data_IF_588749005678
#
_entry.id   IF_588749005678
#
_cell.length_a   1.000
_cell.length_b   1.000
_cell.length_c   1.000
_cell.angle_alpha   90.00
_cell.angle_beta   90.00
_cell.angle_gamma   90.00
#
_symmetry.space_group_name_H-M   'P 1'
#
loop_
_entity.id
_entity.type
_entity.pdbx_description
1 polymer ?
#
# COMPACT_ATOMS: atom_id res chain seq x y z
N UNK A 1 -26.13 6.81 24.56
CA UNK A 1 -27.53 7.55 23.94
C UNK A 1 -27.11 8.49 23.01
N UNK A 2 -27.80 9.30 22.26
CA UNK A 2 -27.75 10.22 20.78
C UNK A 2 -28.28 11.66 21.99
N UNK A 3 -27.13 12.29 21.81
CA UNK A 3 -27.32 13.62 22.65
C UNK A 3 -28.54 14.59 22.13
N UNK A 4 -29.20 14.18 21.27
CA UNK A 4 -30.41 14.26 20.91
C UNK A 4 -31.73 13.79 21.37
N UNK A 5 -31.80 12.51 22.05
CA UNK A 5 -32.67 11.92 22.77
C UNK A 5 -33.27 10.85 21.52
N UNK A 6 -32.56 10.66 20.50
CA UNK A 6 -33.31 9.37 19.40
C UNK A 6 -32.60 8.36 19.91
N UNK A 7 -33.51 6.97 20.07
CA UNK A 7 -33.25 5.50 20.41
C UNK A 7 -32.90 4.41 19.71
N UNK A 8 -32.90 5.49 18.36
CA UNK A 8 -32.37 4.35 16.75
C UNK A 8 -30.87 4.29 17.17
N UNK A 9 -30.24 3.02 16.61
CA UNK A 9 -28.44 2.93 16.92
C UNK A 9 -28.21 4.00 15.75
N UNK A 10 -26.83 4.67 16.68
CA UNK A 10 -26.07 5.87 15.40
C UNK A 10 -24.81 4.98 14.84
N UNK A 11 -24.72 5.15 14.04
CA UNK A 11 -23.14 5.31 13.06
C UNK A 11 -22.45 5.92 13.74
N UNK A 12 -21.05 5.25 13.75
CA UNK A 12 -19.64 5.87 14.25
C UNK A 12 -19.03 6.67 13.63
N UNK A 13 -19.55 7.13 12.35
CA UNK A 13 -18.94 7.48 11.40
C UNK A 13 -18.23 6.43 10.50
N UNK A 14 -17.59 7.08 9.50
CA UNK A 14 -16.48 6.03 8.81
C UNK A 14 -15.51 5.55 9.08
N UNK A 15 -15.10 4.81 9.33
CA UNK A 15 -14.27 3.93 10.40
C UNK A 15 -12.71 3.33 9.43
N UNK A 16 -13.11 4.05 8.12
CA UNK A 16 -12.20 3.45 7.00
C UNK A 16 -12.88 2.21 5.74
N UNK A 17 -12.12 1.62 5.70
CA UNK A 17 -13.00 0.51 4.58
C UNK A 17 -12.40 -0.84 5.85
N UNK A 18 -12.55 -1.65 4.76
CA UNK A 18 -12.88 -3.50 5.67
C UNK A 18 -11.90 -4.14 5.01
N UNK A 19 -11.20 -3.96 3.62
CA UNK A 19 -10.26 -4.20 2.97
C UNK A 19 -9.11 -3.03 3.26
N UNK A 20 -7.58 -3.29 2.56
CA UNK A 20 -6.35 -2.70 2.55
C UNK A 20 -6.17 -2.08 1.07
N UNK A 21 -7.79 -1.49 1.14
CA UNK A 21 -7.97 -0.66 -0.50
C UNK A 21 -7.49 0.59 0.58
N UNK A 22 -6.82 1.52 -0.62
CA UNK A 22 -5.91 2.84 0.40
C UNK A 22 -6.17 3.74 -1.28
N UNK A 23 -6.59 4.96 -0.91
CA UNK A 23 -6.62 5.93 -1.87
C UNK A 23 -5.34 6.85 -1.60
N UNK A 24 -4.81 6.54 -2.86
CA UNK A 24 -2.80 7.67 -2.68
C UNK A 24 -3.14 8.83 -4.07
N UNK A 25 -3.01 10.11 -4.02
CA UNK A 25 -2.87 10.89 -5.18
C UNK A 25 -3.98 10.92 -5.76
N UNK A 26 -5.54 10.37 -5.57
CA UNK A 26 -6.61 10.38 -6.00
C UNK A 26 -6.94 9.00 -6.78
N UNK A 27 -5.83 7.76 -6.64
CA UNK A 27 -6.04 6.56 -7.37
C UNK A 27 -6.57 5.61 -6.28
N UNK A 28 -6.68 4.50 -6.30
CA UNK A 28 -7.40 3.43 -5.44
C UNK A 28 -5.95 2.28 -5.92
N UNK A 29 -5.67 1.95 -4.94
CA UNK A 29 -4.72 1.26 -5.00
C UNK A 29 -5.09 -0.07 -3.91
N UNK A 30 -5.34 -1.70 -4.75
CA UNK A 30 -6.01 -2.42 -4.06
C UNK A 30 -5.00 -3.50 -3.86
N UNK A 31 -5.20 -4.75 -2.98
CA UNK A 31 -4.23 -5.66 -2.96
C UNK A 31 -4.36 -6.61 -3.68
N UNK A 32 -5.76 -6.61 -4.67
CA UNK A 32 -5.12 -7.71 -5.82
C UNK A 32 -4.67 -6.82 -7.14
N UNK A 33 -3.92 -5.84 -6.94
CA UNK A 33 -2.92 -4.65 -7.84
C UNK A 33 -1.81 -5.33 -7.29
N UNK A 34 -1.47 -5.10 -6.14
CA UNK A 34 -0.36 -6.17 -5.58
C UNK A 34 0.02 -7.60 -6.13
N UNK A 35 -1.42 -8.43 -5.82
CA UNK A 35 -0.82 -9.76 -6.85
C UNK A 35 -0.29 -9.71 -8.13
N UNK A 36 -1.23 -9.05 -9.01
CA UNK A 36 -0.54 -8.76 -10.24
C UNK A 36 1.17 -8.10 -10.41
N UNK A 37 1.17 -7.60 -9.34
CA UNK A 37 2.78 -6.88 -9.46
C UNK A 37 3.53 -8.11 -8.95
N UNK A 38 3.36 -8.94 -7.70
CA UNK A 38 3.99 -10.05 -7.46
C UNK A 38 3.93 -11.15 -8.77
N UNK A 39 2.83 -11.67 -8.95
CA UNK A 39 2.88 -12.41 -10.79
C UNK A 39 3.77 -12.21 -11.50
N UNK A 40 3.74 -11.02 -11.96
CA UNK A 40 4.86 -10.27 -13.41
C UNK A 40 6.22 -10.41 -12.99
N UNK A 41 6.62 -10.57 -11.55
CA UNK A 41 7.58 -10.58 -11.05
C UNK A 41 7.78 -12.18 -9.85
N UNK A 42 8.13 -12.94 -10.16
CA UNK A 42 8.37 -14.12 -9.50
C UNK A 42 9.93 -14.25 -8.72
N UNK A 43 10.77 -13.09 -8.67
CA UNK A 43 11.83 -12.94 -8.15
C UNK A 43 11.52 -12.23 -6.91
N UNK A 44 10.00 -11.26 -6.62
CA UNK A 44 9.99 -10.86 -5.35
C UNK A 44 9.36 -12.11 -4.40
N UNK A 45 9.74 -12.08 -3.03
CA UNK A 45 9.29 -12.95 -2.22
C UNK A 45 8.06 -12.40 -1.70
N UNK A 46 8.37 -11.47 -1.47
CA UNK A 46 6.99 -10.51 -0.62
C UNK A 46 7.01 -8.95 -1.09
N UNK A 47 6.16 -8.63 -0.86
CA UNK A 47 6.08 -6.74 -1.34
C UNK A 47 5.24 -6.25 -0.52
N UNK A 48 5.14 -4.84 0.08
CA UNK A 48 4.56 -4.12 1.05
C UNK A 48 4.37 -2.85 0.19
N UNK A 49 3.33 -2.33 -0.34
CA UNK A 49 3.11 -0.86 -0.06
C UNK A 49 2.96 0.23 0.85
N UNK A 50 3.80 0.76 1.25
CA UNK A 50 3.68 2.12 2.38
C UNK A 50 3.21 3.10 2.08
N UNK A 51 2.40 3.78 2.52
CA UNK A 51 1.87 5.05 2.00
C UNK A 51 2.10 5.62 3.31
N UNK A 52 2.72 7.14 3.22
CA UNK A 52 3.10 7.80 4.40
C UNK A 52 2.55 9.48 3.90
N UNK A 53 2.78 10.36 4.39
CA UNK A 53 2.49 11.65 3.96
C UNK A 53 3.71 12.42 4.63
N UNK A 54 3.86 13.34 3.47
CA UNK A 54 5.32 14.71 4.01
C UNK A 54 4.09 16.29 3.16
N UNK A 55 4.49 17.09 4.09
CA UNK A 55 3.72 18.14 3.96
C UNK A 55 2.20 18.12 3.18
N UNK A 56 1.37 17.49 3.36
CA UNK A 56 0.56 17.51 3.12
C UNK A 56 0.01 16.44 1.99
N UNK A 57 1.06 15.86 1.18
CA UNK A 57 1.17 14.79 0.15
C UNK A 57 1.36 13.74 0.14
N UNK A 58 0.63 12.73 -0.33
CA UNK A 58 0.44 11.01 -0.15
C UNK A 58 1.81 10.85 -0.62
N UNK A 59 2.53 10.17 -0.21
CA UNK A 59 3.55 9.69 -0.57
C UNK A 59 3.83 8.23 -0.77
N UNK A 60 4.44 7.43 -1.08
CA UNK A 60 4.45 5.73 -1.19
C UNK A 60 5.49 5.28 -1.42
N UNK A 61 6.03 3.86 -1.04
CA UNK A 61 6.92 3.51 -1.72
C UNK A 61 6.84 2.03 -1.53
N UNK A 62 6.96 0.84 -2.40
CA UNK A 62 6.93 -0.44 -2.68
C UNK A 62 8.15 -0.64 -2.10
N UNK A 63 8.05 -1.64 -1.06
CA UNK A 63 9.26 -2.62 -0.50
C UNK A 63 8.85 -4.35 -1.45
N UNK A 64 10.17 -4.72 -1.76
CA UNK A 64 10.39 -5.85 -2.24
C UNK A 64 11.26 -6.38 -1.44
N UNK A 65 10.74 -8.00 -1.13
CA UNK A 65 12.18 -8.54 -0.92
C UNK A 65 12.36 -9.48 -1.84
N UNK A 66 13.62 -9.70 -2.02
CA UNK A 66 14.21 -10.41 -3.33
C UNK A 66 15.46 -10.48 -2.60
N UNK A 67 16.03 -12.05 -3.20
CA UNK A 67 17.25 -12.09 -3.23
C UNK A 67 18.38 -11.63 -3.64
N UNK A 68 18.77 -10.88 -4.53
CA UNK A 68 19.58 -9.83 -5.41
C UNK A 68 19.15 -8.46 -5.44
N UNK A 69 19.52 -7.62 -4.84
CA UNK A 69 19.59 -6.38 -4.74
C UNK A 69 19.65 -5.34 -6.37
N UNK A 70 19.27 -5.55 -7.49
CA UNK A 70 19.55 -4.79 -8.25
C UNK A 70 18.86 -3.85 -9.03
N UNK A 71 19.75 -2.62 -9.22
CA UNK A 71 18.69 -1.77 -9.66
C UNK A 71 18.20 -1.80 -10.67
N UNK A 72 18.51 -2.38 -11.69
CA UNK A 72 17.94 -2.86 -12.91
C UNK A 72 16.29 -3.48 -12.32
N UNK A 73 16.04 -4.86 -11.82
CA UNK A 73 15.42 -4.80 -11.46
C UNK A 73 14.19 -3.96 -10.36
N UNK A 74 14.59 -2.90 -9.46
CA UNK A 74 14.19 -1.67 -9.13
C UNK A 74 12.99 -0.95 -10.34
N UNK A 75 14.02 -0.51 -11.41
CA UNK A 75 13.40 0.08 -12.11
C UNK A 75 12.58 -0.78 -13.20
N UNK A 76 12.57 -2.07 -13.16
CA UNK A 76 11.44 -2.93 -13.82
C UNK A 76 10.21 -2.85 -13.12
N UNK A 77 10.35 -3.31 -11.65
CA UNK A 77 9.34 -3.20 -10.88
C UNK A 77 8.45 -2.04 -10.70
N UNK A 78 9.36 -0.78 -10.73
CA UNK A 78 8.69 0.54 -10.66
C UNK A 78 8.01 0.27 -12.15
N UNK A 79 8.28 0.07 -13.10
CA UNK A 79 7.79 0.92 -14.28
C UNK A 79 6.51 -0.67 -14.42
N UNK A 80 6.30 -1.91 -14.14
CA UNK A 80 5.37 -3.00 -13.52
C UNK A 80 3.99 -2.01 -13.01
N UNK A 81 4.81 -1.36 -12.21
CA UNK A 81 3.94 -1.09 -10.87
C UNK A 81 3.17 -0.33 -11.31
N UNK A 82 4.20 1.60 -12.43
CA UNK A 82 3.56 2.41 -12.64
C UNK A 82 2.08 1.82 -13.79
N UNK A 83 2.14 0.92 -14.82
CA UNK A 83 1.70 0.22 -15.80
C UNK A 83 0.18 -0.44 -15.00
N UNK A 84 0.46 -0.66 -13.81
CA UNK A 84 -1.05 -1.48 -13.00
C UNK A 84 -1.67 -0.63 -12.17
N UNK A 85 -0.98 0.20 -11.06
CA UNK A 85 -2.10 1.21 -10.28
C UNK A 85 -1.71 2.55 -10.55
N UNK A 86 -1.12 2.90 -12.04
CA UNK A 86 -1.30 3.83 -12.46
C UNK A 86 -0.88 5.14 -11.74
N UNK A 87 -0.06 5.14 -11.29
CA UNK A 87 1.30 5.73 -10.30
C UNK A 87 2.81 5.41 -10.05
N UNK A 88 2.94 6.76 -10.19
CA UNK A 88 4.81 5.81 -10.53
C UNK A 88 5.29 6.60 -9.06
N UNK A 89 6.60 6.07 -8.54
CA UNK A 89 7.13 6.05 -7.16
C UNK A 89 8.16 5.01 -7.03
N UNK A 90 8.94 5.44 -5.63
CA UNK A 90 10.33 4.93 -5.41
C UNK A 90 9.66 3.26 -5.28
N UNK A 91 10.46 1.95 -5.55
CA UNK A 91 11.06 0.84 -5.09
C UNK A 91 11.84 0.70 -4.35
N UNK A 92 11.95 -0.16 -3.27
CA UNK A 92 13.24 -0.58 -1.97
C UNK A 92 13.45 -1.65 -2.34
N UNK A 93 14.22 -2.57 -2.62
CA UNK A 93 14.69 -3.89 -2.68
C UNK A 93 15.34 -4.33 -0.89
N UNK A 94 14.74 -5.15 -0.21
CA UNK A 94 15.28 -5.67 0.91
C UNK A 94 15.44 -6.74 0.92
N UNK A 95 16.58 -7.51 1.76
CA UNK A 95 16.71 -8.82 2.05
C UNK A 95 15.76 -9.69 2.27
N UNK A 96 15.68 -11.06 2.14
CA UNK A 96 14.39 -11.62 2.42
C UNK A 96 14.59 -11.53 3.86
N UNK A 97 13.10 -11.65 4.62
CA UNK A 97 12.99 -11.93 6.26
C UNK A 97 12.77 -10.46 6.87
N UNK A 98 13.01 -9.48 5.86
CA UNK A 98 12.77 -8.16 6.48
C UNK A 98 11.18 -7.45 6.88
N UNK A 99 10.83 -7.97 5.67
CA UNK A 99 8.94 -7.39 5.84
C UNK A 99 8.47 -8.55 7.12
N UNK A 100 7.15 -7.75 7.31
CA UNK A 100 6.80 -8.25 8.60
C UNK A 100 5.60 -9.31 8.23
N UNK A 101 5.52 -11.04 8.44
CA UNK A 101 5.04 -12.09 7.47
C UNK A 101 3.53 -11.71 8.47
N UNK A 102 2.36 -10.88 8.35
CA UNK A 102 1.30 -10.61 8.76
C UNK A 102 -0.03 -10.48 7.92
N UNK A 103 0.37 -10.48 6.76
CA UNK A 103 -0.84 -10.77 5.87
C UNK A 103 -0.98 -9.11 5.27
N UNK A 104 -0.22 -7.72 5.35
CA UNK A 104 -0.59 -6.65 5.08
C UNK A 104 0.42 -6.52 3.65
N UNK A 105 -0.38 -5.94 2.88
CA UNK A 105 0.20 -6.27 1.41
C UNK A 105 0.00 -4.18 1.07
N UNK A 106 -0.65 -3.69 1.32
CA UNK A 106 -0.74 -2.22 1.69
C UNK A 106 -0.91 -1.99 3.55
N UNK A 107 -0.05 -0.89 3.75
CA UNK A 107 0.20 -0.05 4.90
C UNK A 107 0.00 1.39 4.87
N UNK A 108 -1.38 1.96 5.32
CA UNK A 108 -1.64 3.13 5.08
C UNK A 108 -0.82 3.56 6.57
N UNK A 109 0.49 4.18 6.34
CA UNK A 109 0.78 4.62 8.16
C UNK A 109 1.05 6.51 7.84
N UNK A 110 -0.10 7.20 6.86
CA UNK A 110 -0.20 8.63 7.53
C UNK A 110 -0.95 8.97 8.74
N UNK A 111 -0.35 10.06 9.06
CA UNK A 111 -0.47 10.82 10.18
C UNK A 111 -1.20 12.09 9.98
N UNK A 112 -2.58 11.76 10.52
CA UNK A 112 -3.06 12.72 10.73
C UNK A 112 -3.81 14.03 11.42
N UNK A 113 -2.66 14.73 11.69
CA UNK A 113 -2.57 15.79 12.81
C UNK A 113 -2.58 17.23 11.60
#
# INVERSE_FOLDING_TARGET
>A
ESPCGRTAPRIKGWMGRADQTAKVRGMFVRPTQMEQILKAHPEIQRARLIITSEDHRDQFTLHCEVETQDPALAEKIGATMKQIINLAGPVELKAPGTLPSDGKVIEDARTYE
#
